data_IF_380850031967
#
_entry.id   IF_380850031967
#
_cell.length_a   1.000
_cell.length_b   1.000
_cell.length_c   1.000
_cell.angle_alpha   90.00
_cell.angle_beta   90.00
_cell.angle_gamma   90.00
#
_symmetry.space_group_name_H-M   'P 1'
#
loop_
_entity.id
_entity.type
_entity.pdbx_description
1 polymer ?
#
# COMPACT_ATOMS: atom_id res chain seq x y z
N UNK A 1 12.11 -6.78 81.40
CA UNK A 1 13.30 -8.50 80.74
C UNK A 1 12.23 -8.69 79.46
N UNK A 2 13.03 -8.21 78.24
CA UNK A 2 14.04 -8.85 77.94
C UNK A 2 13.78 -9.35 76.74
N UNK A 3 13.32 -9.31 75.34
CA UNK A 3 14.35 -10.07 74.02
C UNK A 3 13.72 -11.26 73.75
N UNK A 4 13.65 -11.01 72.36
CA UNK A 4 14.31 -11.64 71.06
C UNK A 4 13.88 -11.08 69.96
N UNK A 5 14.08 -10.18 69.06
CA UNK A 5 13.55 -9.81 67.59
C UNK A 5 14.51 -10.62 66.90
N UNK A 6 13.98 -10.47 65.51
CA UNK A 6 14.39 -10.28 63.78
C UNK A 6 14.02 -11.74 63.27
N UNK A 7 13.00 -11.58 62.16
CA UNK A 7 13.13 -10.90 60.57
C UNK A 7 13.58 -11.92 60.18
N UNK A 8 12.94 -13.09 59.32
CA UNK A 8 13.34 -13.53 58.43
C UNK A 8 13.10 -12.55 56.66
N UNK A 9 14.26 -12.59 56.42
CA UNK A 9 14.74 -11.46 55.18
C UNK A 9 13.65 -12.16 53.96
N UNK A 10 12.84 -10.65 53.56
CA UNK A 10 12.44 -11.12 52.34
C UNK A 10 13.57 -10.74 50.93
N UNK A 11 13.46 -12.51 50.88
CA UNK A 11 14.36 -12.62 49.30
C UNK A 11 13.15 -11.26 48.14
N UNK A 12 13.75 -10.50 47.66
CA UNK A 12 13.75 -9.96 46.95
C UNK A 12 14.11 -9.96 45.56
N UNK A 13 13.06 -11.57 44.76
CA UNK A 13 13.75 -11.83 43.91
C UNK A 13 13.38 -11.14 42.92
N UNK A 14 14.75 -10.59 42.20
CA UNK A 14 15.41 -10.08 41.07
C UNK A 14 14.11 -10.82 39.72
N UNK A 15 13.45 -9.92 39.13
CA UNK A 15 12.74 -10.46 38.16
C UNK A 15 13.37 -11.49 37.23
N UNK A 16 13.32 -12.46 37.19
CA UNK A 16 13.89 -13.44 36.20
C UNK A 16 12.92 -13.07 35.07
N UNK A 17 14.13 -12.77 34.16
CA UNK A 17 13.86 -11.49 32.92
C UNK A 17 13.28 -13.21 31.63
N UNK A 18 12.21 -13.47 31.75
CA UNK A 18 11.73 -14.51 30.47
C UNK A 18 11.85 -14.22 29.60
N UNK A 19 12.77 -15.45 29.22
CA UNK A 19 13.65 -15.37 28.19
C UNK A 19 12.96 -14.88 27.07
N UNK A 20 13.35 -13.61 26.43
CA UNK A 20 13.06 -13.34 25.73
C UNK A 20 12.57 -14.56 23.95
N UNK A 21 11.32 -14.42 23.77
CA UNK A 21 11.50 -15.68 22.84
C UNK A 21 12.28 -15.20 21.48
N UNK A 22 12.75 -15.28 20.90
CA UNK A 22 13.62 -15.66 19.76
C UNK A 22 12.55 -15.76 18.96
N UNK A 23 11.55 -15.01 18.41
CA UNK A 23 11.01 -14.98 16.83
C UNK A 23 11.33 -16.79 16.36
N UNK A 24 10.63 -17.33 16.79
CA UNK A 24 9.86 -18.75 15.68
C UNK A 24 9.95 -17.88 14.31
N UNK A 25 10.30 -18.17 13.64
CA UNK A 25 10.88 -17.76 11.90
C UNK A 25 9.58 -18.90 11.16
N UNK A 26 8.54 -19.07 11.87
CA UNK A 26 7.08 -19.99 11.56
C UNK A 26 6.18 -18.94 10.87
N UNK A 27 6.27 -18.71 9.83
CA UNK A 27 5.34 -18.27 8.96
C UNK A 27 5.80 -17.75 7.28
N UNK A 28 5.16 -16.51 6.85
CA UNK A 28 4.96 -16.18 5.41
C UNK A 28 6.29 -15.71 5.63
N UNK A 29 7.31 -14.48 6.90
CA UNK A 29 8.46 -13.46 6.87
C UNK A 29 9.77 -14.90 6.58
N UNK A 30 9.45 -16.14 7.62
CA UNK A 30 10.53 -16.90 7.30
C UNK A 30 10.73 -17.33 6.35
N UNK A 31 9.65 -17.77 5.37
CA UNK A 31 9.96 -18.44 3.96
C UNK A 31 10.23 -17.17 3.23
N UNK A 32 9.80 -16.10 3.28
CA UNK A 32 10.50 -14.73 2.36
C UNK A 32 11.89 -14.46 2.74
N UNK A 33 12.44 -15.05 3.97
CA UNK A 33 13.76 -14.73 4.39
C UNK A 33 14.84 -15.75 3.38
N UNK A 34 13.96 -16.92 3.97
CA UNK A 34 14.85 -18.08 3.41
C UNK A 34 14.83 -18.07 1.62
N UNK A 35 13.46 -17.55 1.16
CA UNK A 35 13.77 -16.93 -0.64
C UNK A 35 14.97 -16.19 -1.07
N UNK A 36 15.18 -15.20 0.05
CA UNK A 36 16.15 -13.92 -0.16
C UNK A 36 17.25 -14.52 0.19
N UNK A 37 17.61 -15.77 1.18
CA UNK A 37 18.75 -16.38 1.49
C UNK A 37 19.24 -17.09 0.35
N UNK A 38 18.57 -17.68 -0.24
CA UNK A 38 19.00 -18.92 -1.63
C UNK A 38 19.60 -18.05 -2.58
N UNK A 39 20.34 -19.41 -3.12
CA UNK A 39 21.04 -18.97 -4.47
C UNK A 39 20.42 -18.27 -5.74
N UNK A 40 19.17 -18.89 -5.94
CA UNK A 40 18.58 -18.42 -6.88
C UNK A 40 16.93 -18.19 -6.47
N UNK A 41 16.64 -16.84 -5.58
CA UNK A 41 15.56 -16.28 -5.21
C UNK A 41 14.37 -16.19 -6.46
N UNK A 42 14.78 -15.49 -7.58
CA UNK A 42 14.01 -15.72 -8.93
C UNK A 42 13.48 -16.57 -9.45
N UNK A 43 13.19 -18.08 -9.01
CA UNK A 43 13.08 -19.01 -9.34
C UNK A 43 11.91 -18.98 -8.32
N UNK A 44 12.13 -18.91 -6.84
CA UNK A 44 11.47 -19.65 -5.91
C UNK A 44 10.15 -17.81 -5.85
N UNK A 45 10.54 -17.21 -6.34
CA UNK A 45 9.42 -15.64 -6.71
C UNK A 45 8.32 -15.88 -7.78
N UNK A 46 9.14 -16.68 -8.62
CA UNK A 46 8.57 -17.08 -9.88
C UNK A 46 7.06 -18.39 -9.73
N UNK A 47 7.28 -19.36 -8.86
CA UNK A 47 6.75 -19.90 -8.56
C UNK A 47 5.18 -19.48 -7.38
N UNK A 48 6.27 -18.58 -6.49
CA UNK A 48 4.89 -18.36 -5.92
C UNK A 48 4.00 -17.19 -6.46
N UNK A 49 4.63 -16.33 -7.43
CA UNK A 49 3.85 -15.63 -8.78
C UNK A 49 2.76 -16.84 -9.58
N UNK A 50 3.17 -17.62 -10.16
CA UNK A 50 2.11 -18.39 -10.38
C UNK A 50 1.35 -19.31 -9.43
N UNK A 51 1.67 -19.64 -8.32
CA UNK A 51 0.61 -20.46 -7.28
C UNK A 51 -0.64 -19.15 -6.54
N UNK A 52 0.02 -18.04 -6.67
CA UNK A 52 -0.30 -16.90 -6.19
C UNK A 52 -1.94 -16.75 -7.17
N UNK A 53 -1.92 -16.60 -8.78
CA UNK A 53 -2.65 -16.48 -9.76
C UNK A 53 -3.57 -18.16 -9.96
N UNK A 54 -2.81 -19.07 -10.18
CA UNK A 54 -3.75 -20.12 -10.38
C UNK A 54 -3.65 -21.27 -9.37
N UNK A 55 -2.59 -21.39 -8.16
CA UNK A 55 -3.13 -22.11 -7.22
C UNK A 55 -4.50 -21.78 -6.45
N UNK A 56 -4.90 -22.84 -5.51
CA UNK A 56 -6.39 -22.96 -5.23
C UNK A 56 -6.10 -22.02 -3.72
N UNK A 57 -7.28 -21.44 -3.55
CA UNK A 57 -7.48 -20.34 -2.57
C UNK A 57 -6.96 -20.10 -1.33
N UNK A 58 -6.27 -21.38 -0.50
CA UNK A 58 -5.53 -21.20 0.16
C UNK A 58 -3.72 -21.12 -0.03
N UNK A 59 -3.21 -21.50 -0.97
CA UNK A 59 -2.34 -21.94 -1.55
C UNK A 59 -1.90 -19.91 -1.98
N UNK A 60 -3.06 -19.94 -3.26
CA UNK A 60 -2.84 -18.33 -3.56
C UNK A 60 -2.65 -17.09 -2.39
N UNK A 61 -3.58 -17.45 -1.19
CA UNK A 61 -3.43 -16.83 -0.14
C UNK A 61 -1.79 -16.54 0.38
N UNK A 62 -1.51 -17.83 0.71
CA UNK A 62 -0.22 -18.05 1.44
C UNK A 62 1.19 -17.28 0.41
N UNK A 63 1.34 -18.13 -0.90
CA UNK A 63 1.60 -17.15 -2.04
C UNK A 63 2.06 -15.95 -1.86
N UNK A 64 0.54 -15.22 -1.63
CA UNK A 64 0.78 -13.01 -2.21
C UNK A 64 1.23 -12.73 -0.45
N UNK A 65 0.86 -13.86 0.80
CA UNK A 65 1.33 -13.45 2.25
C UNK A 65 3.20 -13.52 2.38
N UNK A 66 3.80 -14.38 1.25
CA UNK A 66 5.44 -14.33 0.66
C UNK A 66 5.65 -13.71 0.58
N UNK A 67 4.74 -13.45 -0.90
CA UNK A 67 5.47 -12.37 -1.98
C UNK A 67 5.10 -10.53 -1.52
N UNK A 68 3.83 -10.41 -0.30
CA UNK A 68 4.06 -9.38 0.62
C UNK A 68 5.27 -8.95 0.95
N UNK A 69 5.78 -10.05 2.25
CA UNK A 69 7.28 -9.98 2.73
C UNK A 69 8.43 -9.82 1.43
N UNK A 70 8.68 -10.10 0.39
CA UNK A 70 9.41 -10.29 -0.23
C UNK A 70 9.57 -8.49 -0.97
N UNK A 71 8.59 -7.84 -1.03
CA UNK A 71 8.37 -7.04 -1.85
C UNK A 71 8.80 -5.81 -0.99
N UNK A 72 8.65 -5.77 0.46
CA UNK A 72 8.85 -4.96 1.82
C UNK A 72 10.56 -4.70 1.58
N UNK A 73 11.07 -5.72 1.22
CA UNK A 73 12.94 -6.55 1.49
C UNK A 73 13.18 -5.97 0.40
N UNK A 74 12.60 -6.49 -0.77
CA UNK A 74 13.59 -6.38 -1.89
C UNK A 74 12.46 -6.08 -3.24
N UNK A 75 11.79 -4.90 -3.42
CA UNK A 75 10.78 -5.18 -3.95
C UNK A 75 11.51 -5.42 -6.00
N UNK A 76 12.71 -4.94 -5.99
CA UNK A 76 13.46 -5.33 -7.38
C UNK A 76 13.17 -6.68 -7.81
N UNK A 77 13.41 -7.98 -7.17
CA UNK A 77 12.89 -9.16 -6.96
C UNK A 77 11.67 -9.60 -7.87
N UNK A 78 10.94 -8.76 -7.67
CA UNK A 78 9.56 -9.14 -8.03
C UNK A 78 9.19 -8.08 -9.45
N UNK A 79 10.05 -7.24 -9.84
CA UNK A 79 9.35 -6.65 -10.98
C UNK A 79 9.36 -7.44 -12.28
N UNK A 80 9.83 -8.47 -12.56
CA UNK A 80 9.10 -9.64 -13.43
C UNK A 80 7.98 -9.93 -13.35
N UNK A 81 7.28 -9.97 -12.19
CA UNK A 81 5.51 -10.36 -11.37
C UNK A 81 4.61 -9.28 -12.05
N UNK A 82 5.19 -8.00 -12.83
CA UNK A 82 4.07 -6.71 -13.20
C UNK A 82 2.89 -7.51 -13.49
N UNK A 83 2.91 -8.05 -14.87
CA UNK A 83 1.64 -8.62 -15.27
C UNK A 83 0.61 -9.24 -14.55
N UNK A 84 1.63 -10.25 -13.52
CA UNK A 84 0.54 -11.08 -12.18
C UNK A 84 -0.41 -10.24 -11.73
N UNK A 85 0.88 -9.53 -10.91
CA UNK A 85 0.40 -7.89 -9.97
C UNK A 85 -1.01 -7.49 -10.95
N UNK A 86 -1.08 -6.80 -11.77
CA UNK A 86 -1.67 -6.04 -12.76
C UNK A 86 -2.82 -6.83 -13.00
N UNK A 87 -2.95 -8.02 -13.25
CA UNK A 87 -4.02 -8.66 -13.08
C UNK A 87 -4.96 -9.19 -11.12
N UNK A 88 -3.69 -9.25 -10.37
CA UNK A 88 -3.88 -9.49 -9.32
C UNK A 88 -4.69 -8.44 -8.39
N UNK A 89 -5.19 -7.44 -9.16
CA UNK A 89 -5.58 -5.77 -8.51
C UNK A 89 -7.30 -6.18 -8.73
N UNK A 90 -8.01 -6.96 -9.49
CA UNK A 90 -9.03 -7.07 -9.63
C UNK A 90 -9.20 -8.84 -8.96
N UNK A 91 -8.31 -9.54 -8.51
CA UNK A 91 -8.77 -10.44 -8.01
C UNK A 91 -9.88 -11.00 -7.10
N UNK A 92 -10.88 -12.21 -7.19
CA UNK A 92 -11.49 -12.49 -6.13
C UNK A 92 -11.22 -12.46 -4.29
N UNK A 93 -9.64 -12.65 -4.64
CA UNK A 93 -8.78 -12.88 -3.42
C UNK A 93 -8.66 -11.73 -2.72
N UNK A 94 -8.73 -11.39 -1.91
CA UNK A 94 -8.48 -10.21 -1.05
C UNK A 94 -7.43 -10.18 -0.58
N UNK A 95 -6.64 -10.92 -0.19
CA UNK A 95 -4.92 -10.99 0.03
C UNK A 95 -4.02 -10.92 -1.49
N UNK A 96 -4.44 -11.30 -2.43
CA UNK A 96 -3.82 -10.93 -3.70
C UNK A 96 -4.12 -9.28 -4.03
N UNK A 97 -5.11 -8.97 -3.96
CA UNK A 97 -5.77 -7.97 -4.45
C UNK A 97 -4.95 -6.78 -3.56
N UNK A 98 -4.87 -7.30 -2.00
CA UNK A 98 -3.38 -6.24 -1.04
C UNK A 98 -2.62 -6.61 -1.22
N UNK A 99 -1.79 -7.66 -1.62
CA UNK A 99 -0.29 -7.64 -2.60
C UNK A 99 -0.18 -7.19 -3.23
N UNK A 100 -0.90 -6.85 -4.76
CA UNK A 100 -0.59 -6.44 -5.79
C UNK A 100 -1.03 -5.27 -5.68
N UNK A 101 -1.49 -4.32 -4.60
CA UNK A 101 -1.74 -3.39 -4.05
C UNK A 101 -0.77 -2.61 -3.48
N UNK A 102 0.37 -3.35 -2.91
CA UNK A 102 1.36 -3.05 -2.07
C UNK A 102 2.73 -3.24 -3.50
N UNK A 103 2.92 -4.04 -4.48
CA UNK A 103 3.65 -4.40 -5.41
C UNK A 103 3.98 -3.17 -6.47
N UNK A 104 2.28 -3.05 -7.17
CA UNK A 104 2.45 -1.86 -8.39
C UNK A 104 3.48 -0.79 -7.80
N UNK A 105 2.60 0.36 -7.26
CA UNK A 105 3.19 1.11 -6.37
C UNK A 105 4.62 1.00 -6.41
N UNK A 106 5.40 0.00 -6.00
CA UNK A 106 6.96 0.04 -5.26
C UNK A 106 7.22 -0.43 -6.86
N UNK A 107 6.88 -1.08 -7.57
CA UNK A 107 7.27 -1.66 -8.80
C UNK A 107 7.51 -0.27 -10.15
N UNK A 108 6.44 0.28 -9.49
CA UNK A 108 6.26 1.51 -10.52
C UNK A 108 7.45 2.65 -10.28
N UNK A 109 8.18 2.43 -9.15
CA UNK A 109 9.02 3.40 -8.96
C UNK A 109 10.33 3.02 -9.39
N UNK A 110 10.66 1.91 -9.22
CA UNK A 110 11.81 0.83 -10.04
C UNK A 110 11.88 0.51 -11.18
N UNK A 111 11.06 0.13 -11.99
CA UNK A 111 11.13 0.30 -13.69
C UNK A 111 9.38 0.75 -13.95
N UNK A 112 9.46 2.02 -13.95
CA UNK A 112 8.11 2.38 -14.22
C UNK A 112 7.50 1.80 -15.64
N UNK A 113 8.46 1.95 -16.77
CA UNK A 113 7.97 1.50 -17.91
C UNK A 113 7.64 0.10 -18.12
N UNK A 114 8.31 -0.72 -17.33
CA UNK A 114 6.91 -1.97 -17.23
C UNK A 114 5.92 -2.24 -16.37
N UNK A 115 6.10 -1.47 -15.77
CA UNK A 115 4.27 -0.98 -14.79
C UNK A 115 3.30 -0.28 -15.97
N UNK A 116 4.02 0.73 -17.17
CA UNK A 116 3.22 1.13 -18.02
C UNK A 116 3.01 0.72 -18.69
N UNK A 117 3.33 -0.55 -19.61
CA UNK A 117 2.91 -1.50 -20.67
C UNK A 117 1.69 -1.96 -19.79
N UNK A 118 0.94 -2.27 -18.56
CA UNK A 118 0.49 -3.29 -18.23
C UNK A 118 -0.70 -2.13 -17.91
N UNK A 119 -0.79 -0.70 -18.69
CA UNK A 119 -1.70 0.83 -18.10
C UNK A 119 -3.05 0.23 -18.77
N UNK A 120 -3.42 -0.19 -19.62
CA UNK A 120 -4.44 -0.43 -20.47
C UNK A 120 -5.15 -1.55 -19.35
N UNK A 121 -4.81 -2.48 -18.73
CA UNK A 121 -5.21 -3.81 -18.18
C UNK A 121 -5.77 -2.90 -16.34
N UNK A 122 -4.51 -2.05 -15.95
CA UNK A 122 -5.10 -0.96 -14.72
C UNK A 122 -6.36 -0.46 -15.10
N UNK A 123 -6.06 0.77 -15.72
CA UNK A 123 -7.34 1.34 -15.87
C UNK A 123 -8.29 1.31 -16.00
N UNK A 124 -8.17 -0.40 -16.94
CA UNK A 124 -9.77 -0.99 -17.12
C UNK A 124 -10.31 -1.79 -15.49
N UNK A 125 -9.40 -1.87 -15.00
CA UNK A 125 -9.55 -2.55 -13.76
C UNK A 125 -9.89 -1.65 -12.70
N UNK A 126 -9.88 -0.35 -12.49
CA UNK A 126 -10.15 0.64 -11.58
C UNK A 126 -11.73 0.55 -10.86
N UNK A 127 -12.53 0.82 -11.98
CA UNK A 127 -14.00 0.54 -11.43
C UNK A 127 -14.34 -0.76 -10.95
N UNK A 128 -14.26 -1.36 -11.52
CA UNK A 128 -14.71 -2.93 -10.91
C UNK A 128 -13.60 -2.99 -9.49
N UNK A 129 -12.53 -2.34 -9.10
CA UNK A 129 -11.15 -3.05 -7.98
C UNK A 129 -12.18 -2.33 -6.95
N UNK A 130 -12.16 -3.47 -5.97
CA UNK A 130 -12.45 -2.71 -4.32
C UNK A 130 -12.00 -2.23 -4.04
N UNK A 131 -11.98 -1.40 -2.95
CA UNK A 131 -11.76 0.24 -1.95
C UNK A 131 -10.26 -0.35 -1.72
N UNK A 132 -9.26 -1.54 -1.65
CA UNK A 132 -8.04 -1.85 -1.56
C UNK A 132 -7.15 -2.01 -3.11
N UNK A 133 -8.16 -2.26 -3.98
CA UNK A 133 -7.48 -2.03 -5.35
C UNK A 133 -7.40 -0.86 -5.39
N UNK A 134 -8.47 0.15 -5.20
CA UNK A 134 -8.69 1.27 -5.87
C UNK A 134 -7.45 1.85 -5.45
N UNK A 135 -7.51 1.99 -4.43
CA UNK A 135 -6.01 2.49 -3.44
C UNK A 135 -4.75 2.46 -3.93
N UNK A 136 -4.55 1.06 -4.47
CA UNK A 136 -3.63 0.16 -5.19
C UNK A 136 -3.43 0.79 -6.32
N UNK A 137 -3.86 1.16 -7.00
CA UNK A 137 -4.07 1.72 -8.00
C UNK A 137 -3.61 3.35 -8.40
N UNK A 138 -4.54 3.76 -7.43
CA UNK A 138 -4.27 5.56 -7.25
C UNK A 138 -2.71 5.66 -6.78
N UNK A 139 -2.02 4.85 -6.10
CA UNK A 139 -0.94 4.83 -5.31
C UNK A 139 -0.21 4.67 -6.40
N UNK A 140 -0.19 3.56 -7.98
CA UNK A 140 0.42 3.28 -8.70
C UNK A 140 0.55 4.44 -9.52
N UNK A 141 -0.65 4.82 -10.09
CA UNK A 141 -0.65 5.62 -11.13
C UNK A 141 0.23 7.25 -10.82
N UNK A 142 0.01 7.62 -9.72
CA UNK A 142 0.90 8.74 -8.90
C UNK A 142 2.23 8.58 -9.10
N UNK A 143 2.59 7.18 -8.46
CA UNK A 143 4.05 7.06 -9.10
C UNK A 143 4.82 6.68 -10.39
N UNK A 144 3.95 6.44 -11.47
CA UNK A 144 4.32 6.51 -12.43
C UNK A 144 4.07 8.27 -13.04
N UNK A 145 3.23 9.02 -12.77
CA UNK A 145 3.53 10.27 -13.31
C UNK A 145 4.08 11.03 -12.74
N UNK A 146 4.92 10.81 -11.35
CA UNK A 146 5.92 11.21 -10.60
C UNK A 146 7.37 10.82 -11.45
N UNK A 147 7.55 9.50 -11.73
CA UNK A 147 8.52 8.57 -12.72
C UNK A 147 8.92 9.63 -14.34
N UNK A 148 7.22 10.00 -14.67
CA UNK A 148 7.90 10.81 -16.25
C UNK A 148 6.47 11.61 -16.39
N UNK A 149 6.28 12.70 -16.42
CA UNK A 149 5.05 13.57 -17.09
C UNK A 149 4.85 13.32 -17.99
N UNK A 150 5.19 12.41 -19.12
CA UNK A 150 4.73 11.42 -20.17
C UNK A 150 3.73 10.63 -19.99
N UNK A 151 3.47 10.35 -18.54
CA UNK A 151 2.10 9.67 -18.45
C UNK A 151 0.94 10.34 -17.56
N UNK A 152 1.09 11.57 -17.14
CA UNK A 152 -0.03 12.53 -16.93
C UNK A 152 -1.12 12.37 -17.70
N UNK A 153 -0.96 12.67 -19.11
CA UNK A 153 -1.79 12.90 -19.80
C UNK A 153 -3.13 11.54 -20.06
N UNK A 154 -2.48 10.31 -20.00
CA UNK A 154 -3.18 9.40 -19.93
C UNK A 154 -3.84 8.56 -18.82
N UNK A 155 -2.96 8.96 -17.70
CA UNK A 155 -3.01 8.77 -16.28
C UNK A 155 -4.57 9.97 -15.45
N UNK A 156 -4.33 11.32 -15.63
CA UNK A 156 -5.12 12.48 -15.48
C UNK A 156 -6.74 11.70 -15.35
N UNK A 157 -7.81 11.40 -16.50
CA UNK A 157 -8.62 11.01 -16.57
C UNK A 157 -9.32 10.32 -15.28
N UNK A 158 -8.44 8.71 -15.36
CA UNK A 158 -8.40 8.02 -14.11
C UNK A 158 -8.64 8.52 -12.50
N UNK A 159 -7.43 9.35 -12.56
CA UNK A 159 -6.84 10.25 -11.32
C UNK A 159 -7.50 11.08 -10.94
N UNK A 160 -8.79 11.88 -11.54
CA UNK A 160 -9.57 12.77 -11.56
C UNK A 160 -11.21 12.25 -11.29
N UNK A 161 -11.16 10.83 -11.80
CA UNK A 161 -12.24 10.22 -11.47
C UNK A 161 -12.13 9.99 -10.34
N UNK A 162 -11.24 9.54 -9.69
CA UNK A 162 -10.45 8.87 -8.46
C UNK A 162 -10.79 9.68 -6.89
N UNK A 163 -10.85 11.19 -7.70
CA UNK A 163 -10.62 12.08 -6.65
C UNK A 163 -12.37 12.46 -6.67
N UNK A 164 -12.81 12.40 -7.58
CA UNK A 164 -14.19 12.72 -7.45
C UNK A 164 -15.33 11.75 -6.98
N UNK A 165 -14.72 10.37 -6.88
CA UNK A 165 -15.68 9.50 -6.55
C UNK A 165 -15.49 9.03 -5.08
N UNK A 166 -14.50 9.78 -4.46
CA UNK A 166 -13.65 9.41 -3.35
C UNK A 166 -14.75 9.80 -1.88
N UNK A 167 -15.08 9.18 -0.87
CA UNK A 167 -15.22 9.49 0.62
C UNK A 167 -14.25 11.19 1.06
N UNK A 168 -14.46 11.19 2.27
CA UNK A 168 -14.28 12.38 2.95
C UNK A 168 -12.69 11.99 3.70
N UNK A 169 -12.48 10.35 4.43
CA UNK A 169 -11.38 10.15 4.50
C UNK A 169 -10.24 9.34 3.42
N UNK A 170 -10.76 8.75 1.94
CA UNK A 170 -10.16 8.26 1.23
C UNK A 170 -9.79 9.76 -0.23
N UNK A 171 -10.66 11.00 0.08
CA UNK A 171 -9.90 11.96 -0.75
C UNK A 171 -8.78 12.64 0.30
N UNK A 172 -9.01 12.73 1.44
CA UNK A 172 -7.62 13.58 1.79
C UNK A 172 -6.40 12.86 1.86
N UNK A 173 -6.44 11.43 1.79
CA UNK A 173 -5.64 10.62 1.89
C UNK A 173 -4.58 10.45 0.07
N UNK A 174 -5.59 10.49 -1.25
CA UNK A 174 -5.69 10.46 -2.46
C UNK A 174 -5.53 12.16 -2.59
N UNK A 175 -5.92 12.91 -1.97
CA UNK A 175 -5.18 14.14 -2.44
C UNK A 175 -3.64 14.76 -2.38
N UNK A 176 -3.54 14.38 -1.11
CA UNK A 176 -1.74 14.29 -0.83
C UNK A 176 -0.93 12.96 -1.99
N UNK A 177 -1.08 12.22 -2.26
CA UNK A 177 -0.69 11.57 -3.06
C UNK A 177 -0.60 11.93 -4.37
N UNK A 178 -1.86 12.70 -5.27
CA UNK A 178 -1.97 12.67 -6.61
C UNK A 178 -1.54 13.89 -6.99
N UNK A 179 -1.71 15.06 -5.85
CA UNK A 179 -1.87 16.49 -6.38
C UNK A 179 -0.18 16.68 -6.57
N UNK A 180 0.71 16.25 -5.56
CA UNK A 180 2.15 16.68 -5.75
C UNK A 180 2.85 15.35 -7.08
N UNK A 181 2.32 14.60 -7.45
CA UNK A 181 2.56 13.83 -8.96
C UNK A 181 2.15 14.08 -9.80
N UNK A 182 1.45 15.22 -9.85
CA UNK A 182 1.23 16.02 -11.18
C UNK A 182 1.80 17.31 -11.48
N UNK A 183 1.96 18.10 -12.82
CA UNK A 183 2.48 19.26 -12.76
C UNK A 183 1.60 19.51 -13.81
N UNK A 184 1.89 21.01 -13.99
CA UNK A 184 1.05 22.24 -15.01
C UNK A 184 -0.42 21.62 -15.14
N UNK A 185 -1.20 22.02 -15.88
CA UNK A 185 -2.51 21.47 -16.22
C UNK A 185 -3.34 20.59 -15.77
N UNK A 186 -2.71 19.35 -15.87
CA UNK A 186 -2.97 17.86 -15.06
C UNK A 186 -3.55 18.05 -13.42
N UNK A 187 -2.06 19.00 -13.04
CA UNK A 187 -2.55 19.43 -11.34
C UNK A 187 -3.58 20.53 -11.22
N UNK A 188 -3.68 21.40 -12.34
CA UNK A 188 -4.49 22.48 -12.08
C UNK A 188 -5.85 22.01 -11.98
N UNK A 189 -6.48 21.24 -13.18
CA UNK A 189 -7.85 19.80 -12.95
C UNK A 189 -7.79 19.48 -11.91
N UNK A 190 -7.05 18.39 -11.65
CA UNK A 190 -7.34 17.86 -10.45
C UNK A 190 -7.64 18.66 -9.04
N UNK A 191 -6.54 19.82 -8.59
CA UNK A 191 -7.19 20.42 -8.09
C UNK A 191 -8.00 21.14 -7.52
N UNK A 192 -8.69 21.29 -9.00
CA UNK A 192 -10.01 21.94 -9.20
C UNK A 192 -11.43 21.24 -8.27
N UNK A 193 -10.76 19.49 -8.86
CA UNK A 193 -11.87 18.63 -8.91
C UNK A 193 -12.36 18.61 -6.95
N UNK A 194 -10.43 18.08 -6.02
CA UNK A 194 -10.16 17.93 -4.84
C UNK A 194 -10.88 19.38 -4.34
N UNK A 195 -10.65 20.67 -4.42
CA UNK A 195 -11.37 21.70 -4.45
C UNK A 195 -12.74 21.89 -3.69
N UNK A 196 -13.32 21.48 -5.21
CA UNK A 196 -15.08 21.59 -5.53
C UNK A 196 -15.91 20.51 -4.30
N UNK A 197 -15.13 19.53 -4.03
CA UNK A 197 -15.38 18.67 -3.10
C UNK A 197 -15.68 18.81 -1.54
N UNK A 198 -14.61 19.77 -1.48
CA UNK A 198 -14.45 20.30 0.02
C UNK A 198 -15.61 20.66 0.34
N UNK A 199 -17.10 21.23 -0.21
CA UNK A 199 -17.97 21.68 0.85
C UNK A 199 -18.92 20.24 0.41
N UNK A 200 -18.64 19.32 0.16
CA UNK A 200 -19.68 17.76 -0.08
C UNK A 200 -18.91 16.73 0.70
N UNK A 201 -18.01 17.02 1.79
CA UNK A 201 -16.96 15.90 3.02
C UNK A 201 -17.42 16.68 4.26
N UNK A 202 -16.97 15.43 5.27
CA UNK A 202 -16.95 16.07 6.48
C UNK A 202 -16.25 16.97 6.60
N UNK A 203 -16.58 17.74 7.50
CA UNK A 203 -15.92 19.28 8.05
C UNK A 203 -14.21 19.08 8.34
N UNK A 204 -13.98 17.98 9.39
CA UNK A 204 -12.94 17.89 10.11
C UNK A 204 -11.78 17.52 8.54
N UNK A 205 -12.04 16.42 7.78
CA UNK A 205 -11.32 15.91 6.15
C UNK A 205 -11.32 17.46 5.60
N UNK A 206 -12.14 17.94 5.77
CA UNK A 206 -12.50 19.29 4.26
C UNK A 206 -11.42 20.56 4.52
N UNK A 207 -11.25 20.23 6.61
CA UNK A 207 -10.06 21.51 6.69
C UNK A 207 -8.42 21.23 6.89
N UNK A 208 -8.22 19.48 6.94
CA UNK A 208 -6.87 19.23 6.47
C UNK A 208 -7.05 19.41 4.80
N UNK A 209 -7.74 19.27 4.13
CA UNK A 209 -7.24 19.58 3.03
C UNK A 209 -7.07 20.85 2.45
N UNK A 210 -8.24 21.38 3.15
CA UNK A 210 -7.81 23.07 2.52
C UNK A 210 -6.89 23.66 3.24
N UNK A 211 -6.13 23.17 4.52
CA UNK A 211 -4.68 23.59 5.18
C UNK A 211 -3.89 22.88 4.31
N UNK A 212 -3.99 21.56 3.63
CA UNK A 212 -2.84 20.87 2.81
C UNK A 212 -2.74 21.71 1.28
N UNK A 213 -3.83 22.44 0.74
CA UNK A 213 -4.16 23.23 -0.18
C UNK A 213 -3.45 24.66 -0.04
N UNK A 214 -3.73 24.94 0.97
CA UNK A 214 -3.36 26.85 1.52
C UNK A 214 -4.10 26.99 1.39
N UNK A 215 -5.64 26.81 1.49
CA UNK A 215 -6.95 27.74 1.45
C UNK A 215 -7.71 27.89 2.65
N UNK A 216 -8.42 29.14 2.99
CA UNK A 216 -9.38 29.29 3.67
C UNK A 216 -10.66 28.44 3.38
N UNK A 217 -11.06 27.51 4.30
CA UNK A 217 -11.92 26.68 4.37
C UNK A 217 -13.28 27.67 4.62
N UNK A 218 -14.46 28.23 3.74
CA UNK A 218 -15.53 29.04 3.96
C UNK A 218 -16.15 28.77 5.12
N UNK A 219 -16.44 29.48 6.53
CA UNK A 219 -17.50 29.14 7.00
C UNK A 219 -19.13 29.07 6.75
N UNK A 220 -19.42 27.94 6.95
CA UNK A 220 -20.80 27.29 6.63
C UNK A 220 -21.43 28.16 7.60
N UNK A 221 -22.22 29.64 7.49
CA UNK A 221 -23.61 29.24 8.00
C UNK A 221 -24.20 28.14 7.97
N UNK A 222 -24.57 27.44 8.89
CA UNK A 222 -25.94 26.19 8.97
C UNK A 222 -26.82 27.02 10.12
#
# INVERSE_FOLDING_TARGET
>A
MTTKKQSREEDTGAPVAKPTKKAASGGASGVAQKILADESPQSKIAEHGETMMEGPRTAATQSARVLSEVILEKPELVVPLVAKFAKGISSANKRVVQTSSEALPAIARIAPARVARQLDVLKGSFEEANDVGKDGLVKTFAALCTASVAYQKRLEPVLTLALNGADGKTLLAWSQIVLPALKGEPHARARAVVEGRLDLIPRSYAQQIADFLGIKLRLRYR
#
